data_IF_572589624298
#
_entry.id   IF_572589624298
#
_cell.length_a   1.000
_cell.length_b   1.000
_cell.length_c   1.000
_cell.angle_alpha   90.00
_cell.angle_beta   90.00
_cell.angle_gamma   90.00
#
_symmetry.space_group_name_H-M   'P 1'
#
loop_
_entity.id
_entity.type
_entity.pdbx_description
1 polymer ?
#
# COMPACT_ATOMS: atom_id res chain seq x y z
N UNK A 1 -13.86 -10.66 27.80
CA UNK A 1 -13.45 -11.97 26.75
C UNK A 1 -13.43 -10.65 25.71
N UNK A 2 -12.22 -10.13 25.12
CA UNK A 2 -11.89 -8.85 24.12
C UNK A 2 -12.35 -9.42 22.72
N UNK A 3 -13.44 -8.90 22.08
CA UNK A 3 -13.75 -8.67 20.84
C UNK A 3 -13.04 -7.87 20.17
N UNK A 4 -12.43 -8.72 19.36
CA UNK A 4 -11.28 -8.07 18.19
C UNK A 4 -11.91 -6.69 17.34
N UNK A 5 -11.38 -5.65 17.47
CA UNK A 5 -12.23 -4.68 16.91
C UNK A 5 -11.50 -4.35 15.37
N UNK A 6 -13.11 -4.74 14.37
CA UNK A 6 -13.39 -4.92 13.04
C UNK A 6 -12.52 -4.11 12.02
N UNK A 7 -11.56 -3.36 12.51
CA UNK A 7 -11.27 -2.40 11.59
C UNK A 7 -9.84 -1.81 11.89
N UNK A 8 -9.26 -2.61 12.64
CA UNK A 8 -7.63 -2.36 12.50
C UNK A 8 -6.86 -2.76 11.40
N UNK A 9 -5.63 -1.83 10.86
CA UNK A 9 -5.37 -1.78 9.92
C UNK A 9 -4.31 -3.44 9.84
N UNK A 10 -4.36 -4.30 8.98
CA UNK A 10 -4.27 -5.89 8.69
C UNK A 10 -2.40 -5.55 8.77
N UNK A 11 -1.78 -4.49 8.11
CA UNK A 11 -1.00 -5.05 7.65
C UNK A 11 0.26 -4.05 9.46
N UNK A 12 -0.40 -3.14 10.18
CA UNK A 12 0.16 -2.59 10.92
C UNK A 12 -0.54 -3.22 12.51
N UNK A 13 -1.54 -3.39 12.61
CA UNK A 13 -2.66 -3.88 13.52
C UNK A 13 -2.73 -2.61 14.66
N UNK A 14 -1.79 -1.58 14.59
CA UNK A 14 -1.82 -0.59 15.65
C UNK A 14 -2.84 0.65 15.47
N UNK A 15 -3.19 1.26 14.28
CA UNK A 15 -4.47 1.84 13.97
C UNK A 15 -6.04 1.85 13.30
N UNK A 16 -7.02 2.43 12.86
CA UNK A 16 -8.05 2.25 12.48
C UNK A 16 -7.49 2.35 10.80
N UNK A 17 -8.01 1.09 10.31
CA UNK A 17 -8.25 1.27 8.88
C UNK A 17 -8.82 1.82 7.69
N UNK A 18 -8.18 3.05 6.89
CA UNK A 18 -8.70 3.74 6.35
C UNK A 18 -7.69 3.61 5.05
N UNK A 19 -8.30 4.37 3.83
CA UNK A 19 -7.56 4.46 2.64
C UNK A 19 -6.52 4.98 3.01
N UNK A 20 -6.37 6.46 3.38
CA UNK A 20 -5.02 6.77 3.85
C UNK A 20 -3.85 5.69 4.74
N UNK A 21 -4.55 5.55 5.49
CA UNK A 21 -3.79 4.71 5.94
C UNK A 21 -3.56 3.30 5.71
N UNK A 22 -4.11 2.55 4.85
CA UNK A 22 -3.92 1.17 4.03
C UNK A 22 -2.95 1.62 3.18
N UNK A 23 -2.73 2.71 1.83
CA UNK A 23 -1.58 3.63 1.21
C UNK A 23 -0.71 4.27 1.73
N UNK A 24 -1.00 5.25 2.45
CA UNK A 24 0.15 6.08 2.85
C UNK A 24 0.73 6.35 4.66
N UNK A 25 -0.24 5.92 5.44
CA UNK A 25 -0.28 6.37 6.98
C UNK A 25 0.16 5.13 7.52
N UNK A 26 0.45 3.98 6.98
CA UNK A 26 0.79 2.94 8.09
C UNK A 26 2.55 3.33 7.95
N UNK A 27 3.17 2.65 9.13
CA UNK A 27 4.58 2.41 8.64
C UNK A 27 5.50 1.35 8.35
N UNK A 28 4.58 0.21 8.23
CA UNK A 28 4.91 -0.96 7.32
C UNK A 28 4.58 -0.61 5.31
N UNK A 29 4.27 0.36 5.50
CA UNK A 29 4.04 0.82 3.81
C UNK A 29 4.57 2.24 3.72
N UNK A 30 4.95 2.67 5.18
CA UNK A 30 6.00 3.34 4.36
C UNK A 30 7.60 3.36 3.99
N UNK A 31 7.34 2.18 4.75
CA UNK A 31 8.93 1.36 4.69
C UNK A 31 9.01 0.79 3.35
N UNK A 32 8.05 0.57 2.88
CA UNK A 32 7.97 0.38 0.67
C UNK A 32 7.82 1.36 0.28
N UNK A 33 7.55 2.41 0.33
CA UNK A 33 7.63 3.84 -0.44
C UNK A 33 9.10 4.46 -0.55
N UNK A 34 10.08 4.23 1.11
CA UNK A 34 11.07 4.31 0.97
C UNK A 34 11.88 3.82 -0.33
N UNK A 35 11.89 2.24 0.42
CA UNK A 35 12.55 1.39 -0.96
C UNK A 35 12.61 1.64 -2.04
N UNK A 36 11.66 2.04 -2.12
CA UNK A 36 10.95 2.56 -3.90
C UNK A 36 11.31 4.06 -3.92
N UNK A 37 12.17 4.62 -3.18
CA UNK A 37 12.45 6.19 -3.75
C UNK A 37 11.38 6.42 -3.68
N UNK A 38 10.54 6.88 -3.29
CA UNK A 38 9.09 7.61 -3.49
C UNK A 38 8.49 8.03 -2.46
N UNK A 39 9.30 7.61 -1.04
CA UNK A 39 8.38 8.43 0.46
C UNK A 39 8.57 9.94 -0.06
N UNK A 40 9.61 11.01 -0.19
CA UNK A 40 10.11 12.31 -0.27
C UNK A 40 8.71 12.82 -0.65
N UNK A 41 8.43 12.42 -2.38
CA UNK A 41 6.84 12.67 -2.72
C UNK A 41 6.00 12.79 -2.15
N UNK A 42 5.73 11.57 -1.62
CA UNK A 42 4.56 11.17 -0.80
C UNK A 42 4.15 12.04 0.18
N UNK A 43 4.72 11.74 1.00
CA UNK A 43 5.36 12.80 2.43
C UNK A 43 5.17 13.69 2.00
N UNK A 44 5.00 14.63 1.40
CA UNK A 44 5.21 16.02 0.66
C UNK A 44 3.77 16.23 0.39
N UNK A 45 3.55 15.65 -0.86
CA UNK A 45 2.11 15.86 -1.32
C UNK A 45 0.72 15.51 -0.11
N UNK A 46 1.21 14.19 1.15
CA UNK A 46 0.05 14.16 2.16
C UNK A 46 -0.06 14.82 3.09
N UNK A 47 0.71 15.77 3.11
CA UNK A 47 0.74 17.15 4.23
C UNK A 47 0.36 18.10 3.65
N UNK A 48 -0.11 18.00 2.08
CA UNK A 48 -0.92 19.01 1.20
C UNK A 48 -2.22 18.70 0.97
N UNK A 49 -2.83 17.58 1.09
CA UNK A 49 -3.97 17.50 0.78
C UNK A 49 -4.88 16.44 1.62
N UNK A 50 -6.58 16.77 1.54
CA UNK A 50 -7.12 16.39 2.56
C UNK A 50 -7.30 14.80 2.17
N UNK A 51 -7.36 14.33 1.11
CA UNK A 51 -7.24 13.07 0.73
C UNK A 51 -7.11 11.82 -0.11
N UNK A 52 -6.73 10.83 -0.19
CA UNK A 52 -6.51 10.10 -0.96
C UNK A 52 -6.56 10.09 -2.28
N UNK A 53 -7.66 10.56 -2.89
CA UNK A 53 -8.00 10.76 -4.63
C UNK A 53 -6.90 12.15 -4.51
N UNK A 54 -7.02 12.95 -3.84
CA UNK A 54 -6.50 14.59 -3.95
C UNK A 54 -4.93 14.17 -4.21
N UNK A 55 -4.65 13.03 -3.56
CA UNK A 55 -2.97 12.83 -3.24
C UNK A 55 -2.85 12.14 -4.55
N UNK A 56 -3.37 10.80 -5.22
CA UNK A 56 -2.99 10.39 -6.20
C UNK A 56 -3.04 11.08 -7.67
N UNK A 57 -4.26 12.06 -7.83
CA UNK A 57 -4.15 13.17 -8.60
C UNK A 57 -3.26 14.32 -8.53
N UNK A 58 -2.74 14.67 -7.64
CA UNK A 58 -1.53 15.34 -7.69
C UNK A 58 -0.67 14.73 -8.57
N UNK A 59 0.05 13.14 -7.71
CA UNK A 59 1.16 12.35 -8.40
C UNK A 59 1.33 12.05 -9.49
N UNK A 60 -0.19 12.10 -10.27
CA UNK A 60 0.02 11.52 -11.34
C UNK A 60 0.11 12.67 -12.48
N UNK A 61 -0.23 13.97 -11.98
CA UNK A 61 0.29 15.36 -12.87
C UNK A 61 1.51 15.99 -12.73
N UNK A 62 2.10 15.23 -11.30
CA UNK A 62 3.36 16.17 -11.42
C UNK A 62 4.79 15.38 -11.21
N UNK A 63 4.77 14.13 -11.50
CA UNK A 63 5.94 13.41 -11.50
C UNK A 63 5.93 12.63 -13.12
N UNK A 64 7.62 12.15 -12.89
CA UNK A 64 7.49 11.64 -14.20
C UNK A 64 6.96 10.35 -14.64
N UNK A 65 6.74 10.30 -15.83
CA UNK A 65 6.00 8.88 -16.40
C UNK A 65 6.83 7.63 -15.35
N UNK A 66 7.83 7.47 -15.31
CA UNK A 66 8.48 6.22 -14.73
C UNK A 66 7.91 6.35 -13.53
N UNK A 67 7.86 7.45 -12.59
CA UNK A 67 7.62 7.99 -11.32
C UNK A 67 6.30 7.01 -10.95
N UNK A 68 5.32 7.94 -11.76
CA UNK A 68 3.61 7.48 -12.30
C UNK A 68 3.81 5.84 -11.85
N UNK A 69 4.34 5.30 -13.04
CA UNK A 69 4.67 3.71 -12.89
C UNK A 69 4.81 3.20 -11.89
N UNK A 70 5.67 3.47 -11.16
CA UNK A 70 6.14 3.05 -10.18
C UNK A 70 5.31 2.50 -8.95
N UNK A 71 4.44 4.26 -8.96
CA UNK A 71 3.80 4.62 -8.04
C UNK A 71 2.75 3.80 -8.28
N UNK A 72 1.76 3.34 -9.18
CA UNK A 72 0.92 3.13 -9.37
C UNK A 72 1.21 1.17 -9.37
N UNK A 73 2.47 1.00 -9.85
CA UNK A 73 2.27 -0.38 -9.32
C UNK A 73 2.65 -0.66 -7.65
N UNK A 74 2.99 0.00 -7.17
CA UNK A 74 3.23 -0.31 -5.32
C UNK A 74 2.17 -0.08 -4.98
N UNK A 75 0.65 1.23 -5.21
CA UNK A 75 -0.70 0.91 -5.11
C UNK A 75 -1.05 -0.56 -5.23
N UNK A 76 -1.14 -1.18 -6.56
CA UNK A 76 -1.55 -2.24 -6.80
C UNK A 76 -0.81 -3.54 -5.88
N UNK A 77 0.35 -3.37 -5.53
CA UNK A 77 1.27 -4.34 -5.00
C UNK A 77 0.47 -4.36 -3.27
N UNK A 78 0.19 -3.32 -2.43
CA UNK A 78 -0.20 -2.78 -0.94
C UNK A 78 -1.49 -2.93 -1.24
N UNK A 79 -2.53 -2.83 -2.29
CA UNK A 79 -3.65 -3.43 -2.39
C UNK A 79 -3.70 -5.07 -2.07
N UNK A 80 -3.40 -5.34 -3.09
CA UNK A 80 -3.18 -6.86 -3.18
C UNK A 80 -2.92 -7.32 -1.84
N UNK A 81 -1.84 -7.03 -1.31
CA UNK A 81 -1.43 -7.91 -0.14
C UNK A 81 -2.11 -7.52 0.81
N UNK A 82 -2.79 -6.27 0.98
CA UNK A 82 -3.84 -5.81 2.22
C UNK A 82 -5.15 -6.93 1.95
N UNK A 83 -5.19 -7.33 1.07
CA UNK A 83 -6.33 -8.05 0.44
C UNK A 83 -5.94 -9.86 0.70
N UNK A 84 -5.18 -9.74 0.50
CA UNK A 84 -4.60 -11.64 1.03
C UNK A 84 -4.24 -11.49 2.74
N UNK A 85 -4.30 -10.64 2.73
CA UNK A 85 -4.15 -10.29 4.38
C UNK A 85 -5.35 -10.43 5.35
N UNK A 86 -6.66 -9.79 4.52
CA UNK A 86 -7.66 -9.68 5.03
C UNK A 86 -8.61 -10.83 4.41
N UNK A 87 -8.17 -11.60 3.47
CA UNK A 87 -8.77 -12.64 2.88
C UNK A 87 -8.73 -13.78 3.38
N UNK A 88 -7.19 -14.11 3.13
CA UNK A 88 -6.18 -15.15 3.42
C UNK A 88 -6.30 -15.63 4.82
N UNK A 89 -7.59 -15.41 5.47
CA UNK A 89 -7.40 -16.37 7.17
C UNK A 89 -7.53 -17.64 6.53
N UNK A 90 -6.21 -18.09 5.96
CA UNK A 90 -5.35 -19.57 5.63
C UNK A 90 -3.91 -19.30 5.59
N UNK A 91 -3.93 -20.47 7.09
CA UNK A 91 -2.92 -20.99 6.87
C UNK A 91 -2.22 -21.70 6.37
N UNK A 92 -1.11 -20.47 5.36
CA UNK A 92 -0.34 -21.04 4.62
C UNK A 92 1.20 -21.61 4.75
N UNK A 93 1.62 -22.20 4.91
CA UNK A 93 2.60 -23.03 5.74
C UNK A 93 4.06 -22.69 4.59
N UNK A 94 5.10 -22.05 5.40
CA UNK A 94 5.85 -21.00 4.60
C UNK A 94 6.70 -21.14 3.82
N UNK A 95 6.06 -21.90 2.79
CA UNK A 95 6.97 -22.44 1.53
C UNK A 95 6.61 -21.96 0.13
N UNK A 96 5.20 -21.61 -0.28
CA UNK A 96 5.19 -21.61 -1.53
C UNK A 96 4.46 -20.24 -2.32
N UNK A 97 5.06 -19.59 -2.41
CA UNK A 97 4.39 -18.81 -3.90
C UNK A 97 5.55 -17.80 -4.20
N UNK A 98 6.07 -18.33 -5.04
CA UNK A 98 6.89 -17.78 -6.39
C UNK A 98 6.09 -16.61 -7.54
N UNK A 99 5.60 -15.76 -7.34
CA UNK A 99 5.31 -14.96 -8.96
C UNK A 99 6.06 -15.71 -10.09
N UNK A 100 4.87 -16.20 -10.25
CA UNK A 100 5.60 -16.32 -12.16
C UNK A 100 4.46 -15.24 -12.57
N UNK A 101 5.69 -14.35 -13.71
CA UNK A 101 5.50 -13.36 -15.00
C UNK A 101 4.75 -14.50 -15.96
N UNK A 102 3.60 -14.15 -17.00
CA UNK A 102 4.07 -14.77 -18.24
C UNK A 102 5.15 -13.91 -18.72
N UNK A 103 5.81 -15.24 -19.68
CA UNK A 103 6.35 -15.02 -21.17
C UNK A 103 5.83 -14.50 -22.08
N UNK A 104 6.20 -13.18 -22.35
CA UNK A 104 5.05 -12.82 -23.88
C UNK A 104 6.02 -13.80 -25.15
N UNK A 105 4.90 -13.54 -25.77
CA UNK A 105 5.01 -14.31 -27.23
C UNK A 105 6.17 -14.24 -28.05
#
# INVERSE_FOLDING_TARGET
QGSAMPFTCASCGNRPETDHHVFVGCCNVEAVWEKASLWHIINTVRNTVDDMKSLIFHILKTCSPTQVEKFVAILCVLWRRRTEQVWDIVVKPPNISAIRFPKPP
#
